data_IF_554781759411
#
_entry.id   IF_554781759411
#
_cell.length_a   1.000
_cell.length_b   1.000
_cell.length_c   1.000
_cell.angle_alpha   90.00
_cell.angle_beta   90.00
_cell.angle_gamma   90.00
#
_symmetry.space_group_name_H-M   'P 1'
#
loop_
_entity.id
_entity.type
_entity.pdbx_description
1 polymer ?
#
# COMPACT_ATOMS: atom_id res chain seq x y z
N UNK A 1 2.83 -0.68 -27.57
CA UNK A 1 1.81 -1.46 -26.21
C UNK A 1 2.06 -2.50 -26.70
N UNK A 2 2.91 -3.12 -25.25
CA UNK A 2 2.63 -4.63 -25.51
C UNK A 2 1.33 -5.46 -24.55
N UNK A 3 0.77 -6.66 -24.79
CA UNK A 3 -0.88 -6.89 -24.81
C UNK A 3 -0.81 -6.79 -23.33
N UNK A 4 0.68 -6.97 -22.35
CA UNK A 4 0.23 -6.62 -20.58
C UNK A 4 -0.15 -5.53 -20.13
N UNK A 5 0.76 -4.30 -20.99
CA UNK A 5 -0.39 -2.75 -20.73
C UNK A 5 -1.48 -2.80 -20.18
N UNK A 6 -2.06 -3.24 -21.72
CA UNK A 6 -3.16 -3.42 -22.00
C UNK A 6 -4.61 -4.14 -20.98
N UNK A 7 -3.97 -5.11 -20.64
CA UNK A 7 -4.55 -5.96 -19.90
C UNK A 7 -5.00 -5.14 -18.41
N UNK A 8 -3.88 -4.91 -17.64
CA UNK A 8 -3.52 -4.06 -16.51
C UNK A 8 -4.51 -2.88 -16.87
N UNK A 9 -4.16 -2.04 -17.91
CA UNK A 9 -5.13 -0.37 -17.53
C UNK A 9 -6.10 -1.00 -17.98
N UNK A 10 -6.87 -1.40 -18.63
CA UNK A 10 -8.44 -2.46 -18.78
C UNK A 10 -9.04 -3.12 -17.31
N UNK A 11 -8.77 -3.50 -16.67
CA UNK A 11 -8.44 -4.59 -15.15
C UNK A 11 -8.09 -3.16 -14.49
N UNK A 12 -7.73 -2.12 -14.25
CA UNK A 12 -7.85 -0.75 -13.42
C UNK A 12 -8.97 -0.36 -13.31
N UNK A 13 -9.20 -0.09 -15.00
CA UNK A 13 -10.37 1.05 -15.07
C UNK A 13 -11.41 -0.24 -14.61
N UNK A 14 -12.01 -1.84 -14.75
CA UNK A 14 -12.77 -1.76 -14.83
C UNK A 14 -13.00 -2.01 -13.30
N UNK A 15 -12.13 -2.13 -12.58
CA UNK A 15 -12.40 -2.31 -10.87
C UNK A 15 -12.55 -1.04 -10.37
N UNK A 16 -11.93 0.39 -10.93
CA UNK A 16 -12.30 1.55 -10.41
C UNK A 16 -14.09 2.17 -10.85
N UNK A 17 -14.47 1.88 -11.63
CA UNK A 17 -15.78 1.68 -12.20
C UNK A 17 -16.74 1.01 -11.42
N UNK A 18 -16.75 -0.66 -10.94
CA UNK A 18 -17.49 -1.32 -10.10
C UNK A 18 -17.35 -0.42 -8.92
N UNK A 19 -16.44 0.30 -8.44
CA UNK A 19 -16.05 0.66 -6.82
C UNK A 19 -16.79 2.40 -7.08
N UNK A 20 -16.46 2.70 -7.95
CA UNK A 20 -17.40 4.28 -7.87
C UNK A 20 -19.06 3.80 -8.40
N UNK A 21 -19.55 2.49 -9.07
CA UNK A 21 -20.76 2.13 -9.01
C UNK A 21 -21.19 2.18 -7.74
N UNK A 22 -20.78 1.33 -6.93
CA UNK A 22 -20.81 0.80 -5.23
C UNK A 22 -20.84 1.96 -4.80
N UNK A 23 -19.65 3.03 -4.74
CA UNK A 23 -19.82 3.99 -3.90
C UNK A 23 -21.16 4.97 -4.19
N UNK A 24 -21.38 5.39 -5.36
CA UNK A 24 -22.62 6.19 -5.75
C UNK A 24 -24.09 5.25 -5.97
N UNK A 25 -24.13 3.99 -5.26
CA UNK A 25 -25.59 3.48 -5.79
C UNK A 25 -26.34 4.06 -4.58
N UNK A 26 -27.75 4.47 -4.99
CA UNK A 26 -28.33 5.26 -3.86
C UNK A 26 -28.82 4.23 -2.56
N UNK A 27 -28.66 3.21 -2.73
CA UNK A 27 -29.39 2.07 -1.62
C UNK A 27 -28.21 1.47 -1.11
N UNK A 28 -26.88 1.68 -1.18
CA UNK A 28 -25.73 1.07 0.08
C UNK A 28 -25.44 2.47 0.38
N UNK A 29 -26.21 3.59 -0.49
CA UNK A 29 -25.69 5.31 0.30
C UNK A 29 -26.57 5.36 1.24
N UNK A 30 -28.01 4.84 1.22
CA UNK A 30 -29.21 4.79 2.29
C UNK A 30 -28.98 4.04 3.13
N UNK A 31 -28.57 2.78 3.06
CA UNK A 31 -27.93 2.10 3.68
C UNK A 31 -27.17 2.21 4.82
N UNK A 32 -25.92 2.84 4.27
CA UNK A 32 -24.61 3.47 5.39
C UNK A 32 -25.20 4.66 6.34
N UNK A 33 -26.08 5.65 5.88
CA UNK A 33 -26.71 7.04 6.57
C UNK A 33 -27.99 6.26 7.40
N UNK A 34 -28.64 4.98 7.10
CA UNK A 34 -29.70 4.66 8.07
C UNK A 34 -28.83 4.23 9.60
N UNK A 35 -27.54 2.96 8.77
CA UNK A 35 -26.98 2.44 10.00
C UNK A 35 -26.52 3.92 10.69
N UNK A 36 -25.62 4.72 10.34
CA UNK A 36 -25.43 6.13 11.17
C UNK A 36 -26.80 6.72 11.94
N UNK A 37 -27.29 7.17 11.22
CA UNK A 37 -28.48 7.47 11.69
C UNK A 37 -29.13 6.50 13.13
N UNK A 38 -29.16 5.07 12.69
CA UNK A 38 -29.84 4.35 14.08
C UNK A 38 -28.29 4.43 14.93
N UNK A 39 -27.24 4.16 14.86
CA UNK A 39 -26.27 4.27 15.70
C UNK A 39 -25.88 5.56 16.82
N UNK A 40 -26.16 6.65 15.99
CA UNK A 40 -26.34 8.01 16.94
C UNK A 40 -28.06 8.30 17.89
N UNK A 41 -28.79 7.76 17.13
CA UNK A 41 -29.96 7.55 18.05
C UNK A 41 -30.07 6.38 19.28
N UNK A 42 -29.62 5.45 19.14
CA UNK A 42 -29.28 4.72 20.36
C UNK A 42 -27.66 5.43 21.31
N UNK A 43 -26.82 5.79 20.69
CA UNK A 43 -25.92 6.94 21.53
C UNK A 43 -26.71 7.84 22.19
N UNK A 44 -27.49 8.48 22.02
CA UNK A 44 -28.82 9.39 22.28
C UNK A 44 -29.45 8.94 23.62
N UNK A 45 -30.36 7.95 22.94
CA UNK A 45 -30.91 6.90 23.69
C UNK A 45 -30.54 7.13 24.90
N UNK A 46 -29.26 6.25 24.51
CA UNK A 46 -28.16 5.67 26.12
C UNK A 46 -27.93 6.86 26.75
N UNK A 47 -27.35 8.11 26.24
CA UNK A 47 -27.19 8.61 27.23
C UNK A 47 -28.69 9.53 28.29
N UNK A 48 -29.84 9.85 27.53
CA UNK A 48 -31.05 10.17 27.90
C UNK A 48 -31.44 9.31 29.43
N UNK A 49 -31.23 7.96 28.84
CA UNK A 49 -31.53 6.81 30.32
C UNK A 49 -30.39 7.22 31.16
N UNK A 50 -29.20 7.15 30.70
CA UNK A 50 -27.99 7.72 31.73
C UNK A 50 -28.72 8.92 32.68
N UNK A 51 -29.10 9.65 32.02
CA UNK A 51 -29.42 11.36 32.48
C UNK A 51 -30.69 11.12 33.39
N UNK A 52 -31.53 10.42 33.16
CA UNK A 52 -33.04 10.08 34.20
C UNK A 52 -31.98 9.31 35.22
N UNK A 53 -30.77 8.43 35.01
CA UNK A 53 -31.13 7.18 36.23
C UNK A 53 -29.62 7.94 37.08
N UNK A 54 -28.41 8.80 36.81
CA UNK A 54 -27.52 9.57 37.41
C UNK A 54 -28.16 10.74 37.57
N UNK A 55 -28.54 11.69 37.04
CA UNK A 55 -28.83 13.22 37.10
C UNK A 55 -27.92 13.87 35.33
N UNK A 56 -27.60 14.89 36.18
CA UNK A 56 -27.43 15.89 35.08
C UNK A 56 -26.00 16.17 35.19
N UNK A 57 -25.00 15.60 34.29
CA UNK A 57 -23.36 16.12 33.59
C UNK A 57 -23.26 16.31 32.38
N UNK A 58 -23.03 17.52 32.49
CA UNK A 58 -22.87 18.55 31.38
C UNK A 58 -21.55 17.56 30.80
N UNK A 59 -20.75 17.39 30.87
CA UNK A 59 -19.63 16.56 30.02
C UNK A 59 -20.13 15.84 29.46
N UNK A 60 -20.98 14.51 30.08
CA UNK A 60 -21.37 13.79 29.10
C UNK A 60 -22.04 14.20 28.08
N UNK A 61 -23.08 14.46 28.33
CA UNK A 61 -23.48 15.51 26.79
C UNK A 61 -22.84 16.15 26.12
N UNK A 62 -21.58 16.83 26.44
CA UNK A 62 -20.76 17.56 25.31
C UNK A 62 -20.02 16.66 24.61
N UNK A 63 -19.98 15.82 25.66
CA UNK A 63 -19.05 14.66 24.49
C UNK A 63 -19.98 13.68 23.74
N UNK A 64 -21.43 13.48 24.05
CA UNK A 64 -22.52 12.72 23.17
C UNK A 64 -22.61 13.35 22.02
N UNK A 65 -22.74 14.90 22.13
CA UNK A 65 -22.87 16.14 20.74
C UNK A 65 -22.01 16.26 20.21
N UNK A 66 -20.71 15.94 20.94
CA UNK A 66 -19.31 15.88 20.07
C UNK A 66 -18.95 14.66 19.05
N UNK A 67 -19.48 13.72 19.87
CA UNK A 67 -19.34 12.19 19.20
C UNK A 67 -20.25 12.27 17.75
N UNK A 68 -21.45 12.49 18.00
CA UNK A 68 -22.44 12.68 16.84
C UNK A 68 -21.91 13.55 16.05
N UNK A 69 -21.58 14.59 15.71
CA UNK A 69 -20.85 15.60 15.14
C UNK A 69 -19.87 15.26 14.39
N UNK A 70 -18.58 14.44 15.17
CA UNK A 70 -17.60 14.15 14.55
C UNK A 70 -17.78 12.97 13.75
N UNK A 71 -18.55 11.75 14.14
CA UNK A 71 -18.88 10.80 12.94
C UNK A 71 -19.71 11.20 11.80
N UNK A 72 -20.89 11.74 11.98
CA UNK A 72 -21.18 12.73 10.86
C UNK A 72 -20.70 13.78 10.04
N UNK A 73 -19.19 13.98 10.35
CA UNK A 73 -18.33 14.79 9.81
C UNK A 73 -17.32 13.76 8.53
N UNK A 74 -17.06 12.96 9.43
CA UNK A 74 -16.08 11.82 9.00
C UNK A 74 -16.98 11.60 8.20
N UNK A 75 -18.07 10.79 8.72
CA UNK A 75 -18.94 10.12 7.37
C UNK A 75 -18.79 10.97 5.85
N UNK A 76 -19.53 12.29 5.96
CA UNK A 76 -19.69 12.92 5.04
C UNK A 76 -18.35 13.41 4.22
N UNK A 77 -17.75 13.23 4.40
CA UNK A 77 -16.21 13.80 3.94
C UNK A 77 -15.23 12.19 3.91
N UNK A 78 -15.80 11.08 4.16
CA UNK A 78 -15.37 10.10 4.17
C UNK A 78 -14.34 9.68 2.66
N UNK A 79 -15.57 9.58 1.63
CA UNK A 79 -14.89 9.71 0.33
C UNK A 79 -13.66 10.69 -0.05
N UNK A 80 -13.94 11.66 0.26
CA UNK A 80 -12.85 12.79 -0.27
C UNK A 80 -11.56 12.89 1.13
N UNK A 81 -11.45 12.42 1.79
CA UNK A 81 -10.66 12.00 2.57
C UNK A 81 -9.68 10.60 2.02
N UNK A 82 -10.18 9.45 1.81
CA UNK A 82 -10.00 8.52 1.51
C UNK A 82 -9.12 8.61 0.10
N UNK A 83 -9.84 9.19 -0.73
CA UNK A 83 -9.42 9.69 -2.26
C UNK A 83 -7.98 10.59 -2.19
N UNK A 84 -8.10 11.40 -1.46
CA UNK A 84 -6.72 12.16 -1.41
C UNK A 84 -5.61 11.31 -0.16
N UNK A 85 -5.77 10.74 0.56
CA UNK A 85 -4.79 9.49 1.26
C UNK A 85 -4.16 9.04 0.28
N UNK A 86 -5.14 7.74 -0.87
CA UNK A 86 -4.80 7.15 -1.96
C UNK A 86 -3.82 7.53 -2.82
N UNK A 87 -4.20 9.04 -2.89
CA UNK A 87 -3.90 9.57 -4.23
C UNK A 87 -2.10 10.23 -3.93
N UNK A 88 -2.45 10.93 -2.79
CA UNK A 88 -1.13 11.15 -1.55
C UNK A 88 0.29 9.58 -1.95
N UNK A 89 -0.11 8.97 -0.92
CA UNK A 89 0.33 7.87 -0.72
C UNK A 89 0.88 6.89 -2.41
N UNK A 90 -0.24 6.85 -3.22
CA UNK A 90 0.69 6.59 -4.65
C UNK A 90 1.64 7.13 -5.23
N UNK A 91 1.48 9.06 -4.84
CA UNK A 91 2.41 9.90 -5.53
C UNK A 91 3.55 9.37 -5.09
N UNK A 92 3.55 9.22 -3.35
CA UNK A 92 4.78 8.93 -3.04
C UNK A 92 5.47 8.30 -3.42
N UNK A 93 5.42 7.33 -3.54
CA UNK A 93 5.59 5.77 -3.85
C UNK A 93 6.06 5.93 -5.19
N UNK A 94 5.68 6.47 -6.25
CA UNK A 94 5.87 6.77 -7.22
C UNK A 94 6.94 7.73 -7.32
N UNK A 95 7.28 8.84 -6.90
CA UNK A 95 8.66 9.45 -6.64
C UNK A 95 9.33 8.68 -6.13
N UNK A 96 9.38 8.08 -5.01
CA UNK A 96 10.54 7.49 -4.70
C UNK A 96 11.20 6.23 -5.65
N UNK A 97 10.03 5.70 -6.59
CA UNK A 97 10.26 5.09 -7.55
C UNK A 97 11.14 5.83 -8.49
N UNK A 98 10.67 6.74 -8.95
CA UNK A 98 11.43 7.72 -9.98
C UNK A 98 12.47 8.44 -9.31
N UNK A 99 12.94 8.67 -8.24
CA UNK A 99 14.53 9.33 -7.79
C UNK A 99 15.11 8.09 -7.56
N UNK A 100 14.62 6.75 -7.11
CA UNK A 100 15.64 5.41 -7.62
C UNK A 100 15.80 5.36 -8.76
N UNK A 101 15.06 5.15 -9.45
CA UNK A 101 14.98 4.76 -10.87
C UNK A 101 15.05 5.26 -12.39
N UNK A 102 14.76 6.25 -11.90
CA UNK A 102 14.58 7.50 -12.98
C UNK A 102 13.38 7.16 -13.94
N UNK A 103 12.77 6.33 -13.41
CA UNK A 103 10.97 5.99 -14.10
C UNK A 103 9.98 5.41 -13.37
N UNK A 104 8.86 6.23 -13.56
CA UNK A 104 7.90 5.91 -13.45
C UNK A 104 6.72 4.47 -13.22
N UNK A 105 7.48 3.54 -14.19
CA UNK A 105 6.87 2.28 -14.66
C UNK A 105 7.10 1.74 -13.38
N UNK A 106 6.41 0.58 -12.76
CA UNK A 106 6.21 -0.25 -11.81
C UNK A 106 6.47 -1.59 -12.47
N UNK A 107 6.74 -1.69 -13.58
CA UNK A 107 7.51 -3.01 -14.57
C UNK A 107 8.93 -2.58 -14.96
N UNK A 108 10.00 -1.87 -14.49
CA UNK A 108 10.98 -1.54 -14.43
C UNK A 108 11.82 -2.71 -14.18
N UNK A 109 11.67 -3.02 -13.49
CA UNK A 109 12.46 -4.09 -12.70
C UNK A 109 12.76 -5.76 -13.67
N UNK A 110 11.10 -5.48 -14.47
CA UNK A 110 11.25 -6.86 -14.99
C UNK A 110 11.69 -6.14 -16.17
N UNK A 111 12.13 -5.28 -16.79
CA UNK A 111 12.73 -4.86 -18.16
C UNK A 111 14.11 -4.76 -18.29
N UNK A 112 14.35 -4.20 -16.47
CA UNK A 112 15.98 -4.54 -16.53
C UNK A 112 16.48 -5.81 -16.15
N UNK A 113 15.60 -6.75 -15.74
CA UNK A 113 16.21 -7.48 -16.18
C UNK A 113 16.34 -8.82 -16.86
N UNK A 114 14.86 -8.35 -17.76
CA UNK A 114 15.23 -9.23 -19.52
C UNK A 114 16.09 -8.96 -20.33
N UNK A 115 16.30 -7.21 -19.88
CA UNK A 115 17.44 -6.51 -21.21
C UNK A 115 18.80 -6.87 -20.44
N UNK A 116 19.14 -7.25 -19.14
CA UNK A 116 20.58 -7.59 -18.55
C UNK A 116 20.46 -9.65 -19.05
N UNK A 117 19.91 -10.23 -19.05
CA UNK A 117 19.83 -11.40 -19.60
C UNK A 117 19.55 -11.76 -20.82
N UNK A 118 18.97 -10.94 -21.53
CA UNK A 118 18.96 -11.10 -23.10
C UNK A 118 20.48 -10.06 -23.86
N UNK A 119 20.83 -9.50 -23.00
CA UNK A 119 22.72 -9.46 -23.05
C UNK A 119 23.93 -10.39 -22.97
N UNK A 120 23.33 -11.24 -21.99
CA UNK A 120 24.25 -12.54 -21.93
C UNK A 120 24.22 -13.76 -22.90
N UNK A 121 23.13 -12.97 -24.17
CA UNK A 121 22.99 -14.76 -24.89
C UNK A 121 23.18 -13.73 -26.46
N UNK A 122 23.17 -12.98 -26.52
CA UNK A 122 23.22 -12.41 -27.85
C UNK A 122 24.34 -12.57 -28.80
N UNK A 123 25.55 -13.54 -28.50
CA UNK A 123 25.94 -14.34 -29.86
C UNK A 123 25.51 -14.95 -29.98
N UNK A 124 25.50 -15.39 -31.58
CA UNK A 124 25.63 -16.88 -31.74
C UNK A 124 26.49 -17.88 -31.55
N UNK A 125 25.73 -18.47 -29.94
CA UNK A 125 26.60 -19.08 -29.55
C UNK A 125 25.58 -20.73 -29.97
N UNK A 126 27.06 -21.83 -31.16
CA UNK A 126 26.57 -22.58 -31.13
C UNK A 126 26.12 -23.45 -30.70
N UNK A 127 24.44 -24.33 -30.99
CA UNK A 127 23.93 -25.31 -30.06
C UNK A 127 25.17 -26.47 -29.30
N UNK A 128 26.60 -26.56 -30.36
CA UNK A 128 27.16 -27.70 -29.89
C UNK A 128 28.39 -27.20 -28.64
N UNK A 129 29.01 -25.29 -28.56
CA UNK A 129 29.68 -25.14 -27.49
C UNK A 129 29.00 -24.75 -25.88
N UNK A 130 27.66 -25.47 -25.86
CA UNK A 130 26.85 -24.40 -24.59
C UNK A 130 27.08 -25.48 -23.56
N UNK A 131 27.84 -25.51 -22.51
CA UNK A 131 28.07 -26.40 -21.41
C UNK A 131 26.60 -26.43 -20.87
N UNK A 132 26.21 -28.30 -20.75
CA UNK A 132 25.19 -27.92 -20.02
C UNK A 132 24.89 -27.60 -18.53
N UNK A 133 25.90 -26.97 -17.89
CA UNK A 133 25.78 -26.37 -16.62
C UNK A 133 25.73 -24.61 -17.02
N UNK A 134 26.07 -24.21 -18.13
CA UNK A 134 25.61 -22.59 -18.45
C UNK A 134 24.39 -22.83 -18.19
N UNK A 135 23.97 -23.57 -19.61
CA UNK A 135 22.54 -23.65 -20.00
C UNK A 135 21.74 -23.94 -18.30
N UNK A 136 22.02 -24.75 -17.54
CA UNK A 136 21.14 -25.00 -16.52
C UNK A 136 21.20 -23.49 -15.40
N UNK A 137 22.43 -22.99 -15.15
CA UNK A 137 22.63 -21.58 -14.73
C UNK A 137 21.54 -20.16 -15.34
N UNK A 138 21.70 -20.17 -16.28
CA UNK A 138 20.61 -19.85 -16.92
C UNK A 138 19.50 -19.55 -17.10
N UNK A 139 18.82 -20.82 -16.63
CA UNK A 139 17.31 -21.60 -16.57
C UNK A 139 17.03 -21.14 -15.24
N UNK A 140 18.16 -21.19 -13.99
CA UNK A 140 17.58 -20.98 -12.90
C UNK A 140 17.51 -19.10 -13.03
N UNK A 141 18.44 -18.20 -13.41
CA UNK A 141 18.24 -17.24 -13.34
C UNK A 141 16.91 -16.36 -13.77
N UNK A 142 16.69 -17.07 -15.00
CA UNK A 142 15.35 -16.55 -15.32
C UNK A 142 14.28 -17.33 -15.03
N UNK A 143 13.96 -18.29 -14.13
CA UNK A 143 13.52 -19.01 -13.48
C UNK A 143 13.20 -17.64 -12.02
N UNK A 144 14.16 -17.03 -11.33
CA UNK A 144 14.25 -16.50 -10.28
C UNK A 144 14.25 -14.90 -10.67
N UNK A 145 14.24 -14.50 -12.14
CA UNK A 145 14.02 -13.63 -12.48
C UNK A 145 12.69 -12.93 -12.60
N UNK A 146 11.52 -14.69 -13.22
CA UNK A 146 10.45 -14.63 -12.73
C UNK A 146 9.44 -14.45 -12.10
N UNK A 147 10.14 -15.12 -11.32
CA UNK A 147 9.70 -15.29 -9.73
C UNK A 147 9.47 -13.72 -9.00
N UNK A 148 10.29 -13.05 -8.96
CA UNK A 148 10.67 -11.66 -8.41
C UNK A 148 9.83 -10.82 -9.29
N UNK A 149 9.61 -10.98 -10.29
CA UNK A 149 8.67 -10.36 -11.27
C UNK A 149 7.01 -10.84 -10.71
N UNK A 150 6.73 -12.00 -10.78
CA UNK A 150 5.71 -12.39 -10.07
C UNK A 150 5.69 -11.51 -8.87
N UNK A 151 6.34 -12.08 -8.08
CA UNK A 151 6.18 -11.37 -6.62
C UNK A 151 6.25 -9.89 -6.40
N UNK A 152 6.69 -9.10 -7.25
CA UNK A 152 6.43 -7.68 -7.33
C UNK A 152 5.30 -7.10 -7.35
N UNK A 153 4.82 -8.18 -8.58
CA UNK A 153 3.03 -8.24 -9.02
C UNK A 153 2.26 -8.40 -8.41
N UNK A 154 2.19 -9.22 -7.45
CA UNK A 154 1.16 -9.78 -6.55
C UNK A 154 1.25 -8.96 -5.81
N UNK A 155 2.42 -8.79 -4.99
CA UNK A 155 2.06 -7.67 -3.51
C UNK A 155 2.26 -6.34 -4.12
N UNK A 156 2.06 -5.69 -5.22
CA UNK A 156 1.76 -4.51 -5.67
C UNK A 156 0.15 -4.33 -5.76
N UNK A 157 -0.21 -5.66 -6.49
CA UNK A 157 -1.45 -5.53 -6.93
C UNK A 157 -2.78 -5.71 -5.64
N UNK A 158 -2.46 -6.50 -4.75
CA UNK A 158 -2.70 -6.88 -3.45
C UNK A 158 -3.17 -5.48 -2.57
N UNK A 159 -1.96 -5.07 -2.75
CA UNK A 159 -2.04 -3.40 -1.66
C UNK A 159 -2.92 -2.83 -2.20
N UNK A 160 -3.35 -2.44 -4.22
CA UNK A 160 -4.02 -1.54 -4.59
C UNK A 160 -5.82 -2.70 -4.44
N UNK A 161 -5.87 -3.84 -4.40
CA UNK A 161 -6.98 -4.03 -4.36
C UNK A 161 -7.32 -4.08 -2.66
N UNK A 162 -6.55 -4.86 -1.70
CA UNK A 162 -7.13 -4.14 -0.55
C UNK A 162 -7.54 -2.66 -0.07
N UNK A 163 -6.91 -1.96 -0.67
CA UNK A 163 -7.75 -0.47 -0.81
C UNK A 163 -9.04 -0.27 -1.32
N UNK A 164 -9.36 -0.50 -2.70
CA UNK A 164 -10.57 -0.61 -3.08
C UNK A 164 -11.78 -1.88 -2.06
N UNK A 165 -11.05 -2.86 -1.63
CA UNK A 165 -12.07 -3.45 -0.79
C UNK A 165 -11.88 -2.38 0.43
N UNK A 166 -11.07 -1.66 1.18
CA UNK A 166 -11.02 -0.85 2.06
C UNK A 166 -12.11 0.24 1.62
N UNK A 167 -12.31 1.15 0.59
CA UNK A 167 -13.15 2.16 0.13
C UNK A 167 -14.37 1.39 0.33
N UNK A 168 -14.64 0.22 -0.25
CA UNK A 168 -15.91 -0.50 -0.78
C UNK A 168 -16.49 -0.46 1.02
N UNK A 169 -15.47 -1.44 1.58
CA UNK A 169 -16.66 -1.55 3.20
C UNK A 169 -16.65 -0.23 4.60
N UNK A 170 -15.49 0.49 3.90
CA UNK A 170 -15.87 2.11 4.24
C UNK A 170 -17.03 2.68 4.50
N UNK A 171 -18.11 2.33 3.46
CA UNK A 171 -19.48 2.37 4.16
C UNK A 171 -19.99 1.63 5.04
N UNK A 172 -19.89 0.52 5.33
CA UNK A 172 -20.16 -0.27 6.66
C UNK A 172 -19.69 0.51 7.60
N UNK A 173 -18.33 0.19 7.84
CA UNK A 173 -17.46 0.75 8.99
C UNK A 173 -17.43 2.26 9.60
N UNK A 174 -17.55 2.93 8.56
CA UNK A 174 -17.26 4.33 9.26
C UNK A 174 -18.45 4.89 9.48
N UNK A 175 -19.52 4.59 9.53
CA UNK A 175 -20.96 4.68 10.24
C UNK A 175 -20.81 4.52 12.11
N UNK A 176 -19.79 2.90 12.26
CA UNK A 176 -19.64 2.24 13.43
C UNK A 176 -18.31 2.98 14.26
N UNK A 177 -17.94 4.40 13.68
CA UNK A 177 -17.38 5.61 15.02
C UNK A 177 -18.59 5.84 15.50
N UNK A 178 -19.73 6.12 15.25
CA UNK A 178 -20.68 6.86 16.09
C UNK A 178 -21.03 6.26 17.28
N UNK A 179 -21.07 5.43 17.88
CA UNK A 179 -21.36 3.83 18.92
C UNK A 179 -20.17 3.53 19.71
N UNK A 180 -19.65 3.24 20.93
CA UNK A 180 -18.42 3.24 21.43
C UNK A 180 -18.67 1.37 21.50
N UNK A 181 -19.67 0.78 21.50
CA UNK A 181 -19.78 -0.90 21.54
C UNK A 181 -18.83 -1.11 19.43
N UNK A 182 -19.65 -0.53 18.96
CA UNK A 182 -19.07 -0.56 17.65
C UNK A 182 -17.53 -0.10 16.81
N UNK A 183 -17.14 0.80 17.85
CA UNK A 183 -15.86 1.54 17.11
C UNK A 183 -14.66 0.34 16.92
N UNK A 184 -14.44 -0.30 17.98
CA UNK A 184 -13.53 -1.47 17.47
C UNK A 184 -13.81 -1.87 16.20
N UNK A 185 -14.51 -2.04 15.77
CA UNK A 185 -14.80 -2.49 13.90
C UNK A 185 -14.34 -1.31 13.41
N UNK A 186 -14.66 -0.07 13.09
CA UNK A 186 -13.89 1.24 12.77
C UNK A 186 -12.66 1.13 12.70
N UNK A 187 -12.06 1.05 14.05
CA UNK A 187 -10.59 0.76 14.65
C UNK A 187 -9.73 -0.63 13.54
N UNK A 188 -10.47 -1.44 13.49
CA UNK A 188 -10.10 -2.61 12.81
C UNK A 188 -9.99 -2.50 11.33
N UNK A 189 -11.15 -1.70 10.47
CA UNK A 189 -10.81 -0.55 9.63
C UNK A 189 -10.15 -0.20 8.94
N UNK A 190 -9.42 0.80 10.17
CA UNK A 190 -9.31 1.85 9.74
C UNK A 190 -7.49 1.21 9.84
N UNK A 191 -7.00 0.48 10.65
CA UNK A 191 -5.70 0.07 10.94
C UNK A 191 -5.60 -1.01 9.25
N UNK A 192 -6.41 -1.55 8.64
CA UNK A 192 -6.56 -2.37 7.49
C UNK A 192 -5.99 -1.28 6.32
N UNK A 193 -7.24 -0.23 6.39
CA UNK A 193 -6.98 0.76 5.63
C UNK A 193 -5.56 1.42 5.35
N UNK A 194 -5.00 1.56 6.63
CA UNK A 194 -3.32 2.57 6.99
C UNK A 194 -2.53 1.41 6.32
N UNK A 195 -2.66 0.23 6.58
CA UNK A 195 -1.86 -1.29 6.56
C UNK A 195 -1.66 -0.86 4.89
N UNK A 196 -2.71 -1.17 4.38
CA UNK A 196 -2.66 -1.08 2.76
C UNK A 196 -2.07 0.11 2.03
N UNK A 197 -2.37 1.48 2.57
CA UNK A 197 -1.75 2.80 2.24
C UNK A 197 -0.33 2.59 2.22
N UNK A 198 0.17 2.18 3.22
CA UNK A 198 1.67 1.77 3.87
C UNK A 198 2.27 0.85 2.74
N UNK A 199 1.49 -0.43 2.39
CA UNK A 199 2.04 -1.78 1.91
C UNK A 199 2.46 -0.62 0.48
N UNK A 200 1.24 -0.38 -0.02
CA UNK A 200 1.94 0.59 -1.94
C UNK A 200 2.81 1.42 -1.63
N UNK A 201 3.28 2.36 -0.91
CA UNK A 201 4.77 2.71 -0.91
C UNK A 201 5.75 1.79 -0.26
N UNK A 202 5.92 1.22 0.45
CA UNK A 202 6.95 -0.01 1.31
C UNK A 202 6.94 -1.11 -0.27
N UNK A 203 6.14 -1.50 -1.21
CA UNK A 203 6.27 -2.32 -1.87
C UNK A 203 6.92 -1.45 -3.17
N UNK A 204 6.84 -0.45 -3.15
CA UNK A 204 7.40 0.12 -4.48
C UNK A 204 9.02 0.87 -3.92
N UNK A 205 9.21 0.95 -2.84
CA UNK A 205 10.48 0.93 -2.17
C UNK A 205 11.15 0.00 -1.85
N UNK A 206 10.63 -1.00 -1.71
CA UNK A 206 11.07 -2.69 -2.01
C UNK A 206 11.72 -2.60 -3.30
N UNK A 207 10.87 -2.58 -4.23
CA UNK A 207 11.14 -2.90 -5.88
C UNK A 207 12.49 -2.02 -6.42
N UNK A 208 12.29 -0.93 -5.56
CA UNK A 208 13.47 -0.26 -6.00
C UNK A 208 15.03 -0.35 -5.44
N UNK A 209 14.85 -0.96 -4.03
CA UNK A 209 16.03 -1.55 -3.41
C UNK A 209 16.54 -2.60 -4.24
N UNK A 210 15.76 -3.42 -4.65
CA UNK A 210 15.92 -4.68 -5.36
C UNK A 210 16.62 -4.25 -6.66
N UNK A 211 16.04 -3.58 -7.78
CA UNK A 211 16.12 -2.91 -8.95
C UNK A 211 17.86 -2.09 -8.74
N UNK A 212 18.34 -1.44 -8.02
CA UNK A 212 19.49 -1.23 -7.73
C UNK A 212 20.74 -2.17 -7.48
N UNK A 213 20.18 -3.21 -6.04
CA UNK A 213 20.80 -4.06 -6.09
C UNK A 213 21.42 -5.28 -7.34
N UNK A 214 20.70 -5.18 -7.84
CA UNK A 214 20.42 -6.03 -9.54
C UNK A 214 21.21 -4.96 -10.22
N UNK A 215 20.99 -4.24 -10.54
CA UNK A 215 21.71 -3.28 -11.13
C UNK A 215 23.26 -3.11 -10.63
N UNK A 216 23.56 -2.88 -9.20
CA UNK A 216 24.80 -2.55 -9.25
C UNK A 216 25.49 -4.15 -8.96
N UNK A 217 24.72 -5.61 -9.34
CA UNK A 217 25.73 -6.59 -9.79
C UNK A 217 25.52 -6.87 -10.90
N UNK A 218 25.07 -6.50 -11.65
CA UNK A 218 25.30 -6.54 -13.36
C UNK A 218 26.06 -5.54 -13.60
N UNK A 219 26.63 -4.59 -12.94
CA UNK A 219 27.36 -3.41 -13.28
C UNK A 219 28.86 -3.92 -13.09
N UNK A 220 28.93 -4.33 -11.81
CA UNK A 220 30.13 -5.14 -11.40
C UNK A 220 30.25 -5.97 -12.27
N UNK A 221 29.87 -7.22 -12.90
CA UNK A 221 30.05 -8.57 -13.74
C UNK A 221 30.36 -7.29 -15.45
N UNK A 222 30.56 -6.48 -15.59
CA UNK A 222 30.50 -5.64 -16.59
C UNK A 222 29.31 -5.86 -17.40
N UNK A 223 28.12 -6.93 -17.66
CA UNK A 223 27.15 -6.97 -18.37
C UNK A 223 26.27 -5.87 -18.55
N UNK A 224 26.32 -4.92 -17.52
CA UNK A 224 25.63 -3.27 -17.84
C UNK A 224 26.34 -2.51 -18.06
N UNK A 225 26.61 -1.33 -18.82
CA UNK A 225 26.95 -0.31 -19.02
C UNK A 225 26.24 0.79 -18.55
N UNK A 226 26.11 1.69 -17.37
CA UNK A 226 25.00 2.99 -17.20
C UNK A 226 26.18 4.08 -16.89
N UNK A 227 25.34 4.69 -18.11
CA UNK A 227 25.96 6.06 -17.92
C UNK A 227 25.05 7.11 -17.31
N UNK A 228 25.65 7.76 -15.60
CA UNK A 228 24.69 8.53 -14.73
C UNK A 228 23.99 8.01 -13.97
N UNK A 229 24.10 6.75 -13.62
CA UNK A 229 23.90 5.82 -12.06
C UNK A 229 22.30 5.82 -12.33
N UNK A 230 21.27 5.87 -12.85
CA UNK A 230 20.16 5.85 -13.04
C UNK A 230 19.97 4.55 -13.89
N UNK A 231 18.57 3.72 -13.54
CA UNK A 231 18.38 2.50 -14.20
C UNK A 231 18.41 2.39 -15.72
N UNK A 232 17.32 3.65 -15.74
CA UNK A 232 17.30 3.98 -16.77
C UNK A 232 18.08 4.62 -17.99
N UNK A 233 19.06 4.92 -17.62
CA UNK A 233 20.08 5.24 -18.63
C UNK A 233 20.57 3.41 -19.47
N UNK A 234 20.90 2.38 -18.28
CA UNK A 234 21.21 1.36 -18.72
C UNK A 234 20.45 0.62 -20.08
N UNK A 235 18.70 0.95 -19.79
CA UNK A 235 18.16 0.59 -20.11
C UNK A 235 18.03 0.81 -21.93
N UNK A 236 18.48 2.01 -22.01
CA UNK A 236 18.51 3.25 -23.15
C UNK A 236 19.90 2.79 -24.15
N UNK A 237 20.86 2.07 -24.01
CA UNK A 237 21.84 1.95 -24.71
C UNK A 237 22.54 0.45 -24.58
N UNK A 238 21.39 -0.67 -25.50
CA UNK A 238 22.22 -1.66 -25.21
C UNK A 238 23.60 -2.42 -25.19
N UNK A 239 24.25 -2.02 -23.99
CA UNK A 239 25.40 -2.49 -24.05
C UNK A 239 26.54 -3.69 -23.20
N UNK A 240 25.97 -4.60 -23.53
CA UNK A 240 26.07 -5.66 -23.29
C UNK A 240 27.68 -6.29 -23.37
N UNK A 241 28.44 -6.23 -22.96
CA UNK A 241 29.64 -6.34 -23.01
C UNK A 241 30.19 -8.27 -22.90
N UNK A 242 30.93 -8.51 -23.95
CA UNK A 242 31.09 -9.69 -23.83
C UNK A 242 32.67 -10.07 -22.71
N UNK A 243 31.77 -10.23 -20.97
CA UNK A 243 32.44 -10.58 -20.29
C UNK A 243 32.44 -12.02 -19.87
N UNK A 244 33.31 -12.79 -20.00
CA UNK A 244 33.02 -14.32 -19.49
C UNK A 244 32.68 -14.46 -18.15
N UNK A 245 31.48 -14.87 -17.88
CA UNK A 245 30.93 -14.52 -16.29
C UNK A 245 31.34 -15.85 -16.06
N UNK A 246 32.04 -15.15 -14.56
CA UNK A 246 32.88 -16.38 -13.76
C UNK A 246 31.66 -16.68 -13.01
N UNK A 247 31.96 -18.34 -12.37
CA UNK A 247 31.48 -19.45 -11.79
C UNK A 247 31.03 -18.21 -9.76
N UNK A 248 31.84 -17.82 -9.58
CA UNK A 248 31.86 -16.58 -8.38
C UNK A 248 30.26 -15.63 -8.38
N UNK A 249 30.80 -14.88 -9.66
CA UNK A 249 29.68 -13.89 -10.16
C UNK A 249 28.14 -14.43 -10.22
N UNK A 250 28.58 -15.80 -11.27
CA UNK A 250 27.03 -16.26 -10.73
C UNK A 250 26.61 -16.80 -9.69
N UNK A 251 26.92 -17.19 -8.69
CA UNK A 251 26.39 -17.35 -7.55
C UNK A 251 26.11 -16.10 -6.86
N UNK A 252 27.09 -14.90 -6.44
CA UNK A 252 26.56 -13.65 -6.21
C UNK A 252 25.30 -13.19 -6.83
N UNK A 253 25.12 -12.94 -8.11
CA UNK A 253 24.30 -12.67 -8.63
C UNK A 253 22.73 -13.60 -8.61
N UNK A 254 22.57 -14.51 -8.14
CA UNK A 254 21.44 -15.72 -7.80
C UNK A 254 21.47 -15.25 -6.10
N UNK A 255 21.94 -15.09 -5.27
CA UNK A 255 21.74 -14.79 -3.68
C UNK A 255 21.14 -13.35 -3.61
N UNK A 256 21.63 -12.58 -4.75
CA UNK A 256 21.18 -10.89 -4.54
C UNK A 256 19.64 -10.85 -5.42
N UNK A 257 19.58 -12.03 -6.61
CA UNK A 257 18.07 -11.81 -6.52
C UNK A 257 16.70 -12.81 -5.71
N UNK A 258 17.62 -13.67 -4.94
CA UNK A 258 16.71 -14.64 -3.96
C UNK A 258 16.87 -13.36 -2.92
N UNK A 259 17.87 -12.68 -2.54
CA UNK A 259 17.22 -11.67 -1.29
C UNK A 259 16.37 -10.49 -1.86
N UNK A 260 16.26 -10.32 -2.83
CA UNK A 260 15.52 -9.37 -3.58
C UNK A 260 13.79 -9.93 -3.49
N UNK A 261 14.04 -10.94 -3.26
CA UNK A 261 12.77 -11.65 -3.69
C UNK A 261 12.12 -11.46 -2.36
N UNK A 262 13.27 -12.16 -1.34
CA UNK A 262 12.57 -11.88 0.26
C UNK A 262 12.22 -10.52 0.97
N UNK A 263 12.78 -9.92 -0.12
CA UNK A 263 12.91 -8.68 0.36
C UNK A 263 11.19 -8.20 0.26
N UNK A 264 10.79 -8.37 -1.77
CA UNK A 264 9.75 -8.05 -1.62
C UNK A 264 8.66 -8.95 -0.63
N UNK A 265 8.57 -10.05 -0.16
CA UNK A 265 8.08 -10.84 -0.05
C UNK A 265 7.59 -10.39 1.61
N UNK A 266 8.89 -9.91 2.05
CA UNK A 266 9.00 -9.13 3.83
C UNK A 266 8.11 -8.15 3.78
N UNK A 267 8.03 -7.12 2.78
CA UNK A 267 7.26 -5.76 2.55
C UNK A 267 5.88 -5.90 2.92
N UNK A 268 5.54 -7.15 3.05
CA UNK A 268 3.81 -7.53 3.55
C UNK A 268 3.88 -6.88 5.01
N UNK A 269 4.41 -7.73 6.13
CA UNK A 269 5.13 -8.02 7.37
C UNK A 269 5.21 -7.22 8.15
N UNK A 270 6.67 -6.13 7.22
CA UNK A 270 6.87 -4.95 7.52
C UNK A 270 5.87 -3.85 7.71
N UNK A 271 5.01 -3.79 6.48
CA UNK A 271 3.84 -2.75 6.34
C UNK A 271 2.92 -2.86 8.01
N UNK A 272 2.33 -4.26 8.16
CA UNK A 272 1.54 -4.93 8.91
C UNK A 272 2.35 -4.45 10.33
N UNK A 273 3.62 -4.49 10.70
CA UNK A 273 4.47 -4.63 12.03
C UNK A 273 4.16 -2.65 11.79
N UNK A 274 4.01 -1.87 11.02
CA UNK A 274 4.40 -0.21 11.10
C UNK A 274 3.00 0.07 11.63
N UNK A 275 1.78 -0.16 11.46
CA UNK A 275 0.31 0.32 11.13
C UNK A 275 0.18 -0.37 12.39
N UNK A 276 0.55 -1.66 12.76
CA UNK A 276 0.33 -2.42 14.22
C UNK A 276 0.48 -1.37 15.93
N UNK A 277 1.46 -0.34 15.27
CA UNK A 277 2.31 0.52 16.46
C UNK A 277 1.62 1.65 16.33
N UNK A 278 0.79 2.13 15.05
CA UNK A 278 -0.07 3.76 14.96
C UNK A 278 -1.29 3.49 15.20
N UNK A 279 -2.38 2.50 15.61
CA UNK A 279 -3.53 2.34 16.03
C UNK A 279 -3.22 1.28 16.85
N UNK A 280 -2.45 1.42 17.88
CA UNK A 280 -2.99 0.57 19.39
C UNK A 280 -3.70 1.36 19.85
N UNK A 281 -4.85 0.64 20.91
CA UNK A 281 -5.69 1.07 21.92
C UNK A 281 -5.16 2.43 22.58
N UNK A 282 -3.78 2.51 23.00
CA UNK A 282 -3.27 3.37 23.51
C UNK A 282 -3.62 5.15 22.54
N UNK A 283 -3.63 4.94 21.58
CA UNK A 283 -4.12 6.09 20.34
C UNK A 283 -5.58 6.07 20.27
N UNK A 284 -6.47 5.81 20.63
CA UNK A 284 -7.68 5.40 21.17
C UNK A 284 -7.99 6.28 22.25
N UNK A 285 -7.21 5.84 23.11
CA UNK A 285 -7.35 5.88 24.65
C UNK A 285 -7.13 7.61 24.96
N UNK A 286 -6.04 8.21 23.90
CA UNK A 286 -5.34 9.21 23.94
C UNK A 286 -6.02 10.23 23.40
N UNK A 287 -7.11 9.93 22.00
CA UNK A 287 -7.92 10.55 21.43
C UNK A 287 -9.10 10.61 22.74
N UNK A 288 -9.41 9.67 23.07
CA UNK A 288 -10.73 10.08 24.23
C UNK A 288 -10.07 10.41 25.53
N UNK A 289 -8.89 10.67 25.77
CA UNK A 289 -8.10 11.31 26.89
C UNK A 289 -8.18 13.40 26.62
N UNK A 290 -8.12 12.94 25.05
CA UNK A 290 -8.15 14.68 24.36
C UNK A 290 -9.55 15.12 24.98
N UNK A 291 -10.62 14.27 24.10
CA UNK A 291 -11.90 14.75 23.81
C UNK A 291 -12.28 14.81 25.27
N UNK A 292 -12.12 14.38 26.02
CA UNK A 292 -12.02 14.26 27.75
C UNK A 292 -11.71 15.84 28.37
N UNK A 293 -10.29 15.93 28.03
CA UNK A 293 -9.41 17.39 28.24
C UNK A 293 -10.21 18.67 27.87
N UNK A 294 -10.60 18.53 26.43
CA UNK A 294 -11.55 19.24 25.98
C UNK A 294 -12.48 19.84 26.67
N UNK A 295 -13.36 18.76 27.36
CA UNK A 295 -14.63 18.69 27.41
C UNK A 295 -14.62 19.26 28.80
N UNK A 296 -13.72 18.57 30.04
CA UNK A 296 -13.23 19.06 30.90
C UNK A 296 -12.61 20.63 30.87
N UNK A 297 -12.07 21.74 29.87
CA UNK A 297 -11.44 22.70 30.21
C UNK A 297 -12.92 23.51 29.02
N UNK A 298 -13.68 23.13 28.54
CA UNK A 298 -14.90 23.80 28.22
C UNK A 298 -15.90 23.54 28.91
N UNK A 299 -16.22 22.88 30.45
CA UNK A 299 -16.91 22.52 31.51
C UNK A 299 -16.78 23.81 32.31
N UNK A 300 -15.29 23.72 32.31
CA UNK A 300 -14.57 24.83 33.87
C UNK A 300 -15.10 26.15 33.11
N UNK A 301 -14.96 26.52 32.27
CA UNK A 301 -15.35 28.08 31.66
C UNK A 301 -16.47 28.78 31.64
N UNK A 302 -17.84 26.99 31.22
CA UNK A 302 -19.37 27.47 31.92
C UNK A 302 -19.73 27.42 33.35
N UNK A 303 -19.12 27.32 34.18
CA UNK A 303 -19.18 26.86 35.38
C UNK A 303 -18.20 27.49 36.55
N UNK A 304 -17.63 28.60 35.87
CA UNK A 304 -16.68 29.44 36.71
C UNK A 304 -16.93 30.98 36.01
N UNK A 305 -18.14 31.14 36.23
CA UNK A 305 -18.61 32.17 35.65
C UNK A 305 -19.99 32.87 36.92
#
# INVERSE_FOLDING_TARGET
>A
MSADSVFRQTFSTVVHEFVDRVMNNPDMMSFSVSLLVTLCVVLIFTEIARFMLIGWEPESIIQCTLTVFLSASIYFSYNAIFDVLFETMDNVGLLILQIGTGTRDSMFLFKLINHALDGIYQEEVSLWDVSIGDAFMYAIWQLIGILLSIALFLVGSWAVWCLFLAKILGLIFVPMVAHPITRPFFDGWLKFTLGSLVLLVVVRAAGVLAGLAIQAQFTVSGLLQCSGGKVTSCLSKGGARDVPFSPTDSLELLVTMVLSVLIVLSSISLSSALTASVVSPSGTRAMSKGSMKLAKLLSKRFTGG
#
